data_IF_484700182145
#
_entry.id   IF_484700182145
#
_cell.length_a   1.000
_cell.length_b   1.000
_cell.length_c   1.000
_cell.angle_alpha   90.00
_cell.angle_beta   90.00
_cell.angle_gamma   90.00
#
_symmetry.space_group_name_H-M   'P 1'
#
loop_
_entity.id
_entity.type
_entity.pdbx_description
1 polymer ?
#
# COMPACT_ATOMS: atom_id res chain seq x y z
N UNK A 1 85.31 -17.90 -23.25
CA UNK A 1 84.48 -16.88 -22.93
C UNK A 1 83.40 -17.07 -23.75
N UNK A 2 81.96 -18.03 -23.12
CA UNK A 2 81.04 -18.37 -23.92
C UNK A 2 79.58 -17.64 -23.14
N UNK A 3 79.06 -16.10 -24.57
CA UNK A 3 78.48 -16.29 -23.92
C UNK A 3 77.06 -16.85 -24.22
N UNK A 4 76.15 -17.04 -23.37
CA UNK A 4 74.76 -17.68 -23.98
C UNK A 4 73.94 -16.42 -23.93
N UNK A 5 73.02 -16.50 -25.08
CA UNK A 5 71.94 -15.69 -25.57
C UNK A 5 70.59 -16.21 -24.74
N UNK A 6 69.67 -15.47 -23.91
CA UNK A 6 68.43 -16.28 -23.45
C UNK A 6 67.52 -15.80 -24.09
N UNK A 7 66.60 -16.51 -25.29
CA UNK A 7 65.70 -15.58 -26.08
C UNK A 7 64.39 -16.44 -25.28
N UNK A 8 63.83 -15.28 -24.29
CA UNK A 8 62.39 -14.90 -24.10
C UNK A 8 61.47 -15.10 -24.46
N UNK A 9 60.94 -16.04 -24.39
CA UNK A 9 59.10 -16.16 -25.06
C UNK A 9 57.86 -15.96 -24.25
N UNK A 10 57.57 -14.71 -24.67
CA UNK A 10 56.71 -13.98 -24.31
C UNK A 10 55.34 -14.45 -24.52
N UNK A 11 54.49 -15.42 -23.57
CA UNK A 11 53.35 -15.85 -23.96
C UNK A 11 52.01 -14.48 -23.36
N UNK A 12 51.58 -14.26 -24.23
CA UNK A 12 50.43 -13.06 -23.81
C UNK A 12 49.29 -14.14 -24.03
N UNK A 13 49.04 -14.31 -22.85
CA UNK A 13 47.60 -14.61 -22.40
C UNK A 13 46.46 -13.75 -22.62
N UNK A 14 45.24 -14.41 -23.61
CA UNK A 14 44.47 -13.28 -23.91
C UNK A 14 43.25 -13.76 -22.85
N UNK A 15 43.41 -13.08 -22.01
CA UNK A 15 41.66 -12.80 -20.86
C UNK A 15 40.77 -12.47 -21.41
N UNK A 16 39.88 -13.54 -22.41
CA UNK A 16 38.20 -13.80 -22.21
C UNK A 16 37.73 -13.94 -21.21
N UNK A 17 37.41 -12.48 -21.08
CA UNK A 17 36.18 -12.11 -19.82
C UNK A 17 34.87 -12.65 -20.24
N UNK A 18 34.60 -13.62 -20.60
CA UNK A 18 33.13 -14.74 -20.61
C UNK A 18 32.26 -14.16 -19.50
N UNK A 19 31.54 -12.96 -19.86
CA UNK A 19 30.55 -11.88 -18.98
C UNK A 19 29.44 -13.66 -18.35
N UNK A 20 29.02 -14.04 -17.63
CA UNK A 20 28.69 -15.04 -17.46
C UNK A 20 26.98 -14.50 -17.84
N UNK A 21 26.35 -15.61 -18.35
CA UNK A 21 25.21 -15.49 -19.29
C UNK A 21 23.87 -15.34 -17.66
N UNK A 22 23.68 -15.70 -17.19
CA UNK A 22 23.22 -15.66 -15.74
C UNK A 22 22.72 -13.72 -15.49
N UNK A 23 22.93 -13.11 -15.67
CA UNK A 23 22.43 -11.97 -15.35
C UNK A 23 21.04 -11.59 -16.92
N UNK A 24 20.30 -12.12 -16.94
CA UNK A 24 19.11 -12.11 -17.41
C UNK A 24 18.03 -12.09 -15.82
N UNK A 25 17.94 -10.40 -15.33
CA UNK A 25 17.24 -10.64 -14.13
C UNK A 25 15.96 -11.78 -14.20
N UNK A 26 15.81 -12.50 -12.63
CA UNK A 26 14.90 -13.23 -12.78
C UNK A 26 13.60 -12.39 -12.56
N UNK A 27 12.79 -12.37 -13.10
CA UNK A 27 11.54 -12.29 -13.67
C UNK A 27 10.61 -11.91 -11.91
N UNK A 28 10.57 -10.90 -11.64
CA UNK A 28 9.71 -10.60 -10.52
C UNK A 28 8.34 -10.84 -9.82
N UNK A 29 7.94 -11.57 -9.00
CA UNK A 29 6.27 -11.97 -8.71
C UNK A 29 6.24 -11.42 -7.76
N UNK A 30 4.41 -11.58 -7.16
CA UNK A 30 4.28 -10.86 -6.57
C UNK A 30 3.90 -12.54 -5.69
N UNK A 31 4.47 -13.03 -4.17
CA UNK A 31 4.44 -13.92 -4.05
C UNK A 31 2.93 -13.95 -3.15
N UNK A 32 2.61 -13.32 -2.44
CA UNK A 32 1.26 -12.86 -1.36
C UNK A 32 0.71 -11.52 -2.25
N UNK A 33 -0.68 -11.85 -2.69
CA UNK A 33 -1.28 -11.14 -2.65
C UNK A 33 -2.37 -10.86 -1.78
N UNK A 34 -2.83 -9.88 -1.29
CA UNK A 34 -3.19 -9.09 -0.20
C UNK A 34 -4.92 -8.33 -0.85
N UNK A 35 -5.64 -8.79 0.30
CA UNK A 35 -7.10 -7.77 -0.77
C UNK A 35 -7.51 -6.70 0.87
N UNK A 36 -7.77 -5.14 0.17
CA UNK A 36 -8.37 -4.89 1.47
C UNK A 36 -9.84 -5.18 1.98
N UNK A 37 -10.52 -5.80 2.63
CA UNK A 37 -11.57 -5.89 2.54
C UNK A 37 -12.71 -4.86 2.92
N UNK A 38 -12.27 -3.99 2.65
CA UNK A 38 -13.39 -2.94 2.31
C UNK A 38 -14.15 -3.20 0.47
N UNK A 39 -13.19 -3.73 0.08
CA UNK A 39 -14.21 -4.12 -1.21
C UNK A 39 -15.44 -4.98 -1.09
N UNK A 40 -15.51 -5.95 0.06
CA UNK A 40 -16.57 -6.49 0.28
C UNK A 40 -16.97 -6.53 1.20
N UNK A 41 -17.11 -5.31 1.75
CA UNK A 41 -17.72 -4.89 3.09
C UNK A 41 -19.08 -5.04 3.07
N UNK A 42 -19.71 -5.14 2.13
CA UNK A 42 -21.41 -5.43 1.90
C UNK A 42 -21.84 -6.81 1.91
N UNK A 43 -20.97 -8.08 1.48
CA UNK A 43 -20.94 -9.31 2.21
C UNK A 43 -20.44 -9.67 3.58
N UNK A 44 -19.46 -8.76 4.08
CA UNK A 44 -19.00 -8.73 5.28
C UNK A 44 -20.17 -8.36 6.29
N UNK A 45 -20.89 -7.68 6.05
CA UNK A 45 -21.93 -7.06 6.77
C UNK A 45 -23.04 -8.36 7.19
N UNK A 46 -23.40 -8.78 6.26
CA UNK A 46 -24.13 -10.07 6.26
C UNK A 46 -24.13 -11.46 6.27
N UNK A 47 -22.34 -11.84 5.96
CA UNK A 47 -21.85 -12.60 6.40
C UNK A 47 -20.48 -12.95 6.45
N UNK A 48 -19.76 -12.41 7.74
CA UNK A 48 -18.43 -11.97 7.60
C UNK A 48 -17.82 -13.46 7.40
N UNK A 49 -18.08 -14.81 8.39
CA UNK A 49 -17.26 -16.00 7.68
C UNK A 49 -17.30 -16.27 6.44
N UNK A 50 -18.34 -16.56 6.03
CA UNK A 50 -18.68 -17.02 4.43
C UNK A 50 -17.96 -15.76 3.42
N UNK A 51 -17.62 -14.81 3.59
CA UNK A 51 -16.91 -13.86 3.21
C UNK A 51 -15.62 -14.00 3.25
N UNK A 52 -14.51 -14.38 4.01
CA UNK A 52 -13.24 -14.41 4.62
C UNK A 52 -13.20 -15.85 4.01
N UNK A 53 -14.10 -16.64 4.14
CA UNK A 53 -13.35 -18.15 3.31
C UNK A 53 -13.84 -17.86 1.54
N UNK A 54 -14.43 -16.84 1.12
CA UNK A 54 -14.42 -16.85 -0.21
C UNK A 54 -13.30 -16.38 -0.72
N UNK A 55 -12.67 -15.01 -0.13
CA UNK A 55 -11.77 -14.54 0.09
C UNK A 55 -10.61 -15.51 -0.33
N UNK A 56 -10.63 -16.19 0.87
CA UNK A 56 -9.01 -17.22 0.74
C UNK A 56 -9.24 -17.99 -0.56
N UNK A 57 -10.55 -18.81 -0.52
CA UNK A 57 -11.01 -19.87 -1.99
C UNK A 57 -10.66 -18.77 -3.08
N UNK A 58 -10.44 -17.70 -2.94
CA UNK A 58 -10.07 -17.01 -4.37
C UNK A 58 -8.61 -16.99 -4.91
N UNK A 59 -7.55 -17.16 -3.79
CA UNK A 59 -6.41 -17.31 -3.33
C UNK A 59 -5.33 -16.38 -2.80
N UNK A 60 -6.20 -15.53 -1.89
CA UNK A 60 -5.32 -14.23 -1.46
C UNK A 60 -4.93 -14.57 -0.36
N UNK A 61 -3.83 -14.54 0.20
CA UNK A 61 -3.03 -14.98 1.30
C UNK A 61 -2.75 -13.87 2.66
N UNK A 62 -3.15 -12.85 2.28
CA UNK A 62 -3.49 -11.63 3.38
C UNK A 62 -4.46 -10.98 2.78
N UNK A 63 -4.63 -10.18 4.22
CA UNK A 63 -6.16 -9.29 4.21
C UNK A 63 -6.12 -8.01 5.11
N UNK A 64 -6.42 -7.10 4.42
CA UNK A 64 -6.06 -5.61 5.68
C UNK A 64 -7.65 -5.64 5.79
N UNK A 65 -7.75 -5.42 7.12
CA UNK A 65 -9.22 -4.90 7.61
C UNK A 65 -9.46 -3.47 7.44
N UNK A 66 -10.81 -3.30 7.25
CA UNK A 66 -11.61 -2.18 7.90
C UNK A 66 -12.53 -2.21 8.75
N UNK A 67 -12.23 -3.26 9.73
CA UNK A 67 -12.99 -3.03 10.81
C UNK A 67 -13.40 -4.46 11.19
N UNK A 68 -13.93 -5.09 12.01
CA UNK A 68 -14.54 -6.01 12.17
C UNK A 68 -16.04 -6.77 12.55
N UNK A 69 -16.78 -5.80 12.15
CA UNK A 69 -18.53 -6.00 11.65
C UNK A 69 -18.78 -6.42 13.32
N UNK A 70 -18.44 -6.28 14.41
CA UNK A 70 -19.19 -6.72 15.70
C UNK A 70 -18.36 -7.81 16.25
N UNK A 71 -17.50 -8.73 15.40
CA UNK A 71 -16.77 -9.90 15.94
C UNK A 71 -15.35 -9.15 17.15
N UNK A 72 -14.97 -9.98 18.13
CA UNK A 72 -14.34 -9.89 19.03
C UNK A 72 -12.66 -10.05 17.97
N UNK A 73 -11.54 -9.66 18.39
CA UNK A 73 -10.66 -9.59 17.80
C UNK A 73 -9.75 -11.28 17.98
N UNK A 74 -10.52 -12.13 18.96
CA UNK A 74 -9.87 -13.35 18.96
C UNK A 74 -11.18 -14.08 18.08
N UNK A 75 -12.69 -13.90 17.93
CA UNK A 75 -13.28 -14.76 17.10
C UNK A 75 -12.36 -14.57 15.27
N UNK A 76 -12.36 -13.39 15.19
CA UNK A 76 -11.48 -13.18 14.38
C UNK A 76 -10.37 -13.61 13.85
N UNK A 77 -9.49 -13.32 14.82
CA UNK A 77 -8.10 -14.74 14.34
C UNK A 77 -8.31 -15.62 14.16
N UNK A 78 -9.55 -16.17 15.07
CA UNK A 78 -9.78 -17.91 14.67
C UNK A 78 -10.50 -18.10 13.56
N UNK A 79 -10.86 -17.23 12.80
CA UNK A 79 -12.09 -17.65 11.64
C UNK A 79 -10.62 -17.17 10.51
N UNK A 80 -9.70 -16.06 10.64
CA UNK A 80 -8.38 -16.50 9.69
C UNK A 80 -7.56 -17.61 9.72
N UNK A 81 -7.46 -18.04 11.12
CA UNK A 81 -6.43 -19.20 11.56
C UNK A 81 -7.36 -20.74 10.33
N UNK A 82 -8.43 -20.68 10.48
CA UNK A 82 -9.26 -21.83 9.86
C UNK A 82 -8.99 -21.35 8.16
N UNK A 83 -9.17 -20.66 7.79
CA UNK A 83 -8.93 -20.04 6.52
C UNK A 83 -7.47 -20.04 5.65
N UNK A 84 -6.34 -20.13 6.66
CA UNK A 84 -5.12 -19.83 6.51
C UNK A 84 -4.81 -18.81 6.30
N UNK A 85 -5.32 -17.47 6.44
CA UNK A 85 -5.48 -16.09 5.82
C UNK A 85 -4.22 -15.21 7.11
N UNK A 86 -3.18 -14.75 6.59
CA UNK A 86 -2.73 -13.71 7.43
C UNK A 86 -3.50 -12.17 7.46
N UNK A 87 -3.42 -11.46 8.26
CA UNK A 87 -3.70 -9.96 8.36
C UNK A 87 -2.89 -9.21 9.25
N UNK A 88 -2.18 -8.84 8.42
CA UNK A 88 -0.51 -8.10 8.42
C UNK A 88 -1.30 -6.36 9.01
N UNK A 89 -2.25 -6.17 8.31
CA UNK A 89 -2.50 -5.01 8.76
C UNK A 89 -4.19 -4.64 9.15
N UNK A 90 -4.74 -3.45 9.45
CA UNK A 90 -6.26 -3.14 9.31
C UNK A 90 -6.01 -1.05 9.50
N UNK A 91 -6.90 -1.07 8.85
CA UNK A 91 -7.40 0.57 8.63
C UNK A 91 -8.22 0.86 10.36
N UNK A 92 -7.77 1.79 10.39
CA UNK A 92 -8.39 2.93 11.86
C UNK A 92 -8.85 3.76 11.65
N UNK A 93 -9.52 4.84 12.11
CA UNK A 93 -10.43 6.06 11.69
C UNK A 93 -9.24 7.35 12.72
N UNK A 94 -9.03 7.83 12.18
CA UNK A 94 -8.58 9.51 13.12
C UNK A 94 -9.13 9.48 14.37
N UNK A 95 -10.01 9.50 14.85
CA UNK A 95 -10.80 9.57 16.04
C UNK A 95 -10.72 8.12 16.58
N UNK A 96 -10.92 7.00 16.45
CA UNK A 96 -10.50 6.05 17.12
C UNK A 96 -8.52 6.07 17.43
N UNK A 97 -7.64 6.41 16.50
CA UNK A 97 -6.65 6.90 17.13
C UNK A 97 -6.15 8.12 17.88
N UNK A 98 -7.24 8.94 18.07
CA UNK A 98 -7.05 9.97 19.15
C UNK A 98 -7.59 8.99 20.43
N UNK A 99 -8.86 9.15 20.18
CA UNK A 99 -9.32 8.45 21.81
C UNK A 99 -9.66 7.22 22.07
N UNK A 100 -9.11 5.99 21.65
CA UNK A 100 -9.15 4.51 22.01
C UNK A 100 -7.68 3.86 21.37
N UNK A 101 -6.71 4.57 21.54
CA UNK A 101 -5.47 3.83 21.20
C UNK A 101 -4.91 2.66 22.04
N UNK A 102 -5.33 2.13 22.92
CA UNK A 102 -4.58 1.34 24.17
C UNK A 102 -5.25 -0.08 23.65
N UNK A 103 -6.77 0.30 23.76
CA UNK A 103 -7.60 -1.09 23.16
C UNK A 103 -7.45 -1.61 21.71
N UNK A 104 -6.79 -0.72 20.80
CA UNK A 104 -6.58 -0.58 19.26
C UNK A 104 -5.64 -1.52 19.53
N UNK A 105 -4.52 -1.12 19.92
CA UNK A 105 -3.53 -2.12 19.66
C UNK A 105 -3.75 -3.48 20.51
N UNK A 106 -4.07 -3.45 21.62
CA UNK A 106 -4.75 -4.94 22.28
C UNK A 106 -5.37 -5.59 21.41
N UNK A 107 -6.28 -5.39 20.56
CA UNK A 107 -6.93 -5.55 19.60
C UNK A 107 -6.10 -6.13 17.99
N UNK A 108 -5.41 -5.52 17.97
CA UNK A 108 -4.60 -5.57 16.94
C UNK A 108 -3.36 -6.79 17.32
N UNK A 109 -3.26 -6.97 18.49
CA UNK A 109 -2.26 -7.83 18.68
C UNK A 109 -2.66 -8.83 19.11
N UNK A 110 -4.06 -9.44 19.53
CA UNK A 110 -4.65 -10.24 19.26
C UNK A 110 -5.06 -10.64 18.09
N UNK A 111 -5.50 -9.98 16.94
CA UNK A 111 -5.52 -10.70 15.34
C UNK A 111 -4.31 -10.97 15.00
N UNK A 112 -3.27 -10.46 15.67
CA UNK A 112 -2.04 -10.39 14.79
C UNK A 112 -1.57 -9.16 13.61
N UNK A 113 -2.21 -8.10 13.67
CA UNK A 113 -1.20 -7.10 13.03
C UNK A 113 0.14 -7.08 13.18
N UNK A 114 0.65 -6.52 12.12
CA UNK A 114 1.70 -5.98 12.29
C UNK A 114 1.85 -4.78 12.25
N UNK A 115 0.66 -4.29 11.39
CA UNK A 115 0.65 -2.38 11.40
C UNK A 115 -0.81 -1.78 11.34
N UNK A 116 -0.90 -1.05 11.93
CA UNK A 116 -2.25 -0.12 11.84
C UNK A 116 -2.05 1.19 11.15
N UNK A 117 -3.28 1.35 10.16
CA UNK A 117 -3.12 2.26 9.41
C UNK A 117 -4.76 3.50 9.18
N UNK A 118 -4.33 4.18 9.66
CA UNK A 118 -5.02 5.68 9.45
C UNK A 118 -5.25 6.26 8.15
N UNK A 119 -7.19 5.73 7.84
CA UNK A 119 -6.88 5.77 6.23
C UNK A 119 -6.85 6.78 5.48
N UNK A 120 -7.78 8.02 6.50
CA UNK A 120 -8.89 9.38 6.14
C UNK A 120 -8.84 10.14 7.57
N UNK A 121 -8.56 11.62 6.95
CA UNK A 121 -8.70 12.75 7.59
C UNK A 121 -10.26 13.62 7.31
N UNK A 122 -11.16 13.45 7.77
CA UNK A 122 -12.77 13.85 7.46
C UNK A 122 -11.90 15.75 7.14
N UNK A 123 -12.87 16.09 6.31
CA UNK A 123 -12.33 17.14 5.56
C UNK A 123 -12.89 18.54 6.26
N UNK A 124 -13.64 18.52 7.43
CA UNK A 124 -13.86 19.50 8.55
C UNK A 124 -12.38 19.67 9.75
N UNK A 125 -11.81 18.48 10.19
CA UNK A 125 -10.28 18.36 10.56
C UNK A 125 -9.32 19.06 9.56
N UNK A 126 -9.54 18.75 8.47
CA UNK A 126 -8.66 18.95 7.32
C UNK A 126 -8.82 20.58 7.33
N UNK A 127 -9.50 21.17 7.14
CA UNK A 127 -10.19 22.57 6.95
C UNK A 127 -9.98 23.52 8.11
N UNK A 128 -9.42 22.60 9.44
CA UNK A 128 -9.66 23.64 10.71
C UNK A 128 -8.11 24.13 10.54
N UNK A 129 -7.89 25.47 11.28
CA UNK A 129 -6.57 25.93 11.61
C UNK A 129 -5.62 24.58 12.13
N UNK A 130 -4.55 24.87 11.31
CA UNK A 130 -3.27 23.60 12.00
C UNK A 130 -4.04 22.28 12.16
N UNK A 131 -4.92 21.92 11.23
CA UNK A 131 -5.70 20.94 11.13
C UNK A 131 -4.24 19.60 10.63
N UNK A 132 -3.86 19.77 9.12
CA UNK A 132 -2.63 18.85 8.93
C UNK A 132 -1.35 18.63 10.07
N UNK A 133 -1.51 19.72 10.92
CA UNK A 133 -0.01 20.07 11.53
C UNK A 133 -0.59 19.03 13.05
N UNK A 134 -1.82 19.26 13.49
CA UNK A 134 -2.54 18.58 14.56
C UNK A 134 -2.24 17.06 14.29
N UNK A 135 -2.82 16.38 12.72
CA UNK A 135 -2.53 15.16 12.32
C UNK A 135 -1.02 14.67 12.74
N UNK A 136 -0.30 15.35 12.34
CA UNK A 136 1.41 14.93 12.24
C UNK A 136 1.74 14.60 13.40
N UNK A 137 1.06 15.29 14.83
CA UNK A 137 1.38 15.61 16.24
C UNK A 137 0.54 14.06 16.77
N UNK A 138 -0.76 13.54 16.23
CA UNK A 138 -1.35 13.21 16.75
C UNK A 138 -0.49 10.96 16.31
N UNK A 139 0.06 11.39 15.05
CA UNK A 139 0.34 10.48 14.43
C UNK A 139 1.94 9.89 14.85
N UNK A 140 2.44 10.77 15.06
CA UNK A 140 3.72 11.06 15.87
C UNK A 140 3.66 10.08 17.11
N UNK A 141 2.80 10.62 18.02
CA UNK A 141 2.25 10.07 19.32
C UNK A 141 1.85 8.68 19.30
N UNK A 142 1.00 8.78 18.15
CA UNK A 142 0.39 7.43 18.27
C UNK A 142 1.22 6.16 17.88
N UNK A 143 2.21 6.33 16.51
CA UNK A 143 3.76 5.73 16.30
C UNK A 143 4.51 5.34 17.50
N UNK A 144 4.98 6.01 18.29
CA UNK A 144 5.47 5.78 19.26
C UNK A 144 5.04 4.96 20.36
N UNK A 145 3.09 4.92 20.81
CA UNK A 145 3.02 4.53 21.52
C UNK A 145 3.02 2.81 20.47
N UNK A 146 2.89 2.78 19.35
CA UNK A 146 2.58 1.25 18.72
C UNK A 146 4.02 0.55 18.63
N UNK A 147 4.91 1.14 18.58
CA UNK A 147 6.46 0.61 18.43
C UNK A 147 6.71 0.63 19.77
N UNK A 148 6.24 1.05 21.22
CA UNK A 148 6.06 0.30 22.29
C UNK A 148 5.81 -1.32 22.26
N UNK A 149 4.16 -0.83 21.63
CA UNK A 149 3.68 -2.16 21.44
C UNK A 149 3.87 -3.33 20.52
N UNK A 150 5.58 -3.36 19.76
CA UNK A 150 5.99 -4.27 18.40
C UNK A 150 5.37 -3.76 17.26
N UNK A 151 4.10 -2.90 17.31
CA UNK A 151 3.13 -2.56 16.19
C UNK A 151 3.62 -1.30 14.98
N UNK A 152 3.92 -1.23 13.63
CA UNK A 152 4.12 -0.16 13.13
C UNK A 152 2.92 0.40 13.24
N UNK A 153 2.69 2.16 13.43
CA UNK A 153 1.83 3.08 12.68
C UNK A 153 1.68 3.28 11.02
N UNK A 154 1.04 3.43 10.86
CA UNK A 154 0.87 4.09 9.16
C UNK A 154 -0.30 5.11 8.76
N UNK A 155 0.13 5.87 7.19
CA UNK A 155 -0.97 6.73 7.12
C UNK A 155 -1.30 6.71 5.56
N UNK A 156 -2.67 6.47 5.29
CA UNK A 156 -2.90 6.14 3.76
C UNK A 156 -3.74 7.07 3.31
N UNK A 157 -3.07 7.42 1.62
CA UNK A 157 -3.23 8.43 1.08
C UNK A 157 -4.61 8.52 0.19
N UNK A 158 -5.37 9.25 -0.05
CA UNK A 158 -6.28 9.81 -1.20
C UNK A 158 -5.63 11.05 -1.87
N UNK A 159 -6.60 10.95 -2.84
CA UNK A 159 -6.05 12.39 -3.76
C UNK A 159 -6.19 13.52 -3.47
N UNK A 160 -6.96 14.24 -2.14
CA UNK A 160 -7.12 15.25 -1.72
C UNK A 160 -5.82 15.93 -0.60
N UNK A 161 -4.77 14.69 -0.40
CA UNK A 161 -3.59 15.06 0.15
C UNK A 161 -2.38 15.83 -1.09
N UNK A 162 -3.00 15.68 -2.30
CA UNK A 162 -1.66 16.50 -3.02
C UNK A 162 -2.73 17.59 -3.65
N UNK A 163 -3.92 17.79 -3.04
CA UNK A 163 -4.78 19.40 -3.73
C UNK A 163 -3.98 20.33 -3.03
N UNK A 164 -3.27 21.45 -4.43
CA UNK A 164 -2.27 22.86 -4.00
C UNK A 164 -3.54 23.80 -2.52
N UNK A 165 -4.97 23.52 -3.09
CA UNK A 165 -5.56 24.13 -2.14
C UNK A 165 -5.26 23.91 -0.02
N UNK A 166 -5.08 22.93 -0.26
CA UNK A 166 -4.59 21.92 1.61
C UNK A 166 -3.22 22.72 1.55
N UNK A 167 -1.87 23.63 1.22
CA UNK A 167 -1.05 23.57 0.55
C UNK A 167 -0.75 24.16 2.32
N UNK A 168 0.31 23.87 3.43
CA UNK A 168 1.24 23.78 4.90
C UNK A 168 2.51 24.48 4.36
N UNK A 169 2.51 25.54 4.69
CA UNK A 169 4.42 26.11 4.08
C UNK A 169 4.38 25.86 3.16
N UNK A 170 3.98 26.07 1.91
CA UNK A 170 4.09 25.68 0.45
C UNK A 170 4.38 24.71 0.20
N UNK A 171 4.03 23.13 0.69
CA UNK A 171 4.14 22.20 0.62
C UNK A 171 2.65 21.51 1.19
N UNK A 172 2.33 20.50 -0.32
CA UNK A 172 1.20 18.98 -0.56
C UNK A 172 1.25 18.88 0.91
N UNK A 173 0.07 18.71 1.05
CA UNK A 173 -0.25 17.89 2.65
C UNK A 173 0.35 16.67 2.65
N UNK A 174 0.37 15.61 1.44
CA UNK A 174 1.23 14.44 1.46
C UNK A 174 2.76 15.14 1.43
N UNK A 175 3.10 15.50 0.91
CA UNK A 175 4.68 15.83 1.16
C UNK A 175 5.00 16.99 2.25
N UNK A 176 3.92 17.13 3.01
CA UNK A 176 4.00 17.46 4.32
C UNK A 176 4.26 16.61 5.30
N UNK A 177 3.27 15.42 5.50
CA UNK A 177 3.56 14.43 6.23
C UNK A 177 4.58 13.61 6.08
N UNK A 178 5.17 13.39 4.71
CA UNK A 178 6.45 13.07 4.67
C UNK A 178 7.55 13.50 5.09
N UNK A 179 7.80 14.91 5.05
CA UNK A 179 8.48 16.01 5.97
C UNK A 179 8.41 16.03 7.54
N UNK A 180 7.52 15.84 8.71
CA UNK A 180 6.98 15.97 9.91
C UNK A 180 6.74 14.77 10.28
N UNK A 181 6.60 14.11 9.50
CA UNK A 181 6.52 12.50 10.24
C UNK A 181 7.72 11.73 10.66
N UNK A 182 8.15 11.55 11.78
CA UNK A 182 9.25 10.92 11.87
C UNK A 182 9.10 9.43 11.31
N UNK A 183 10.14 9.32 10.17
CA UNK A 183 9.80 7.93 9.82
C UNK A 183 10.23 6.77 10.09
N UNK A 184 11.16 6.56 11.73
CA UNK A 184 11.11 5.63 12.28
C UNK A 184 9.06 5.20 13.66
N UNK A 185 8.55 6.06 13.28
CA UNK A 185 7.29 5.95 13.74
C UNK A 185 6.01 5.72 12.61
N UNK A 186 6.16 6.44 11.86
CA UNK A 186 4.92 6.41 11.09
C UNK A 186 5.71 6.03 9.79
N UNK A 187 4.84 4.96 8.77
CA UNK A 187 4.92 4.54 7.51
C UNK A 187 3.97 5.46 7.02
N UNK A 188 4.14 5.07 5.29
CA UNK A 188 3.26 5.75 4.36
C UNK A 188 2.59 4.03 4.02
N UNK A 189 1.29 3.80 4.28
CA UNK A 189 0.44 3.41 2.92
C UNK A 189 0.31 3.75 1.61
N UNK A 190 0.87 3.32 0.44
CA UNK A 190 0.52 4.43 -0.49
C UNK A 190 -0.52 3.64 -1.36
N UNK A 191 -1.71 4.34 -1.40
CA UNK A 191 -2.54 4.44 -2.60
C UNK A 191 -2.44 4.41 -4.35
N UNK A 192 -1.97 3.47 -4.63
CA UNK A 192 -1.45 3.79 -6.39
C UNK A 192 -2.28 4.25 -7.05
N UNK A 193 -3.28 4.10 -7.12
CA UNK A 193 -4.39 4.57 -7.86
C UNK A 193 -4.91 6.20 -7.33
N UNK A 194 -4.80 6.09 -6.23
CA UNK A 194 -5.24 7.82 -6.04
C UNK A 194 -4.13 8.66 -5.72
N UNK A 195 -3.06 8.64 -5.78
CA UNK A 195 -1.67 9.06 -6.33
C UNK A 195 -1.45 9.78 -7.36
N UNK A 196 -2.18 8.30 -8.58
CA UNK A 196 -2.06 8.64 -9.67
C UNK A 196 -3.92 9.64 -10.55
N UNK A 197 -4.55 9.39 -9.39
CA UNK A 197 -5.59 10.42 -10.19
C UNK A 197 -5.13 11.26 -9.77
N UNK A 198 -4.63 12.20 -8.81
CA UNK A 198 -4.08 13.21 -8.56
C UNK A 198 -2.91 14.04 -9.33
N UNK A 199 -3.04 12.91 -10.36
CA UNK A 199 -1.74 13.37 -12.01
C UNK A 199 0.02 13.45 -10.91
N UNK A 200 0.20 12.21 -9.50
CA UNK A 200 1.50 12.25 -9.79
C UNK A 200 1.95 11.16 -10.09
N UNK A 201 3.53 10.91 -10.03
CA UNK A 201 4.19 9.34 -10.40
C UNK A 201 4.61 9.15 -8.63
N UNK A 202 3.96 7.90 -8.61
CA UNK A 202 4.39 7.54 -7.33
C UNK A 202 6.30 6.83 -7.61
N UNK A 203 6.55 6.63 -8.76
CA UNK A 203 8.01 6.79 -8.34
C UNK A 203 9.02 7.61 -8.33
N UNK A 204 8.13 9.07 -8.14
CA UNK A 204 8.99 10.35 -8.06
C UNK A 204 9.34 10.13 -6.47
N UNK A 205 7.81 9.73 -5.90
CA UNK A 205 8.06 9.48 -4.56
C UNK A 205 8.79 8.20 -4.00
N UNK A 206 8.63 6.69 -4.56
CA UNK A 206 9.76 6.01 -4.02
C UNK A 206 11.42 6.46 -4.47
N UNK A 207 11.30 7.02 -5.45
CA UNK A 207 13.02 7.61 -5.27
C UNK A 207 13.49 8.90 -4.32
N UNK A 208 12.21 9.58 -4.01
CA UNK A 208 12.76 10.51 -3.20
C UNK A 208 13.00 10.19 -1.42
N UNK A 209 11.98 9.00 -1.27
CA UNK A 209 11.41 8.48 0.06
C UNK A 209 11.72 6.87 -0.08
N UNK A 210 12.99 6.62 -0.55
CA UNK A 210 13.08 5.11 -0.42
C UNK A 210 13.01 4.10 0.92
N UNK A 211 12.14 3.23 0.97
CA UNK A 211 11.75 2.25 1.76
C UNK A 211 10.61 2.59 2.89
N UNK A 212 10.00 3.95 2.54
CA UNK A 212 8.75 4.31 3.22
C UNK A 212 7.57 3.81 3.45
N UNK A 213 7.31 2.78 1.84
CA UNK A 213 5.75 2.38 1.57
C UNK A 213 6.05 1.16 1.36
N UNK A 214 6.00 0.55 2.65
CA UNK A 214 5.49 -0.94 3.10
C UNK A 214 4.58 -1.65 2.67
N UNK A 215 3.87 -1.03 2.64
CA UNK A 215 2.06 -1.07 2.29
C UNK A 215 1.92 -0.31 1.11
N UNK A 216 0.77 -0.95 0.24
CA UNK A 216 0.48 -0.36 -1.13
C UNK A 216 -1.11 -0.84 -1.30
N UNK A 217 -1.84 0.18 -1.63
CA UNK A 217 -3.24 -0.37 -2.04
C UNK A 217 -2.57 -0.26 -3.48
N UNK A 218 -3.65 -1.40 -4.25
CA UNK A 218 -3.27 -2.19 -5.76
C UNK A 218 -5.13 -1.54 -6.15
N UNK A 219 -4.69 -0.22 -6.61
CA UNK A 219 -6.76 0.21 -7.17
C UNK A 219 -6.46 0.23 -8.37
N UNK A 220 -7.25 0.38 -9.30
CA UNK A 220 -7.34 0.06 -10.99
C UNK A 220 -8.13 1.73 -11.38
N UNK A 221 -7.81 2.15 -12.35
CA UNK A 221 -8.93 3.09 -12.79
C UNK A 221 -9.20 3.68 -14.04
N UNK A 222 -9.42 3.84 -15.24
CA UNK A 222 -9.92 4.28 -16.52
C UNK A 222 -10.37 5.67 -16.32
N UNK A 223 -9.37 6.52 -17.19
CA UNK A 223 -9.49 7.56 -17.38
C UNK A 223 -10.46 7.94 -18.42
N UNK A 224 -11.37 7.82 -19.10
CA UNK A 224 -12.28 7.81 -19.95
C UNK A 224 -13.22 9.13 -20.15
N UNK A 225 -12.47 10.11 -19.15
CA UNK A 225 -13.29 11.29 -19.40
C UNK A 225 -14.78 11.47 -18.98
N UNK A 226 -15.32 10.12 -18.27
CA UNK A 226 -16.92 10.53 -17.53
C UNK A 226 -16.59 10.94 -16.18
N UNK A 227 -17.52 11.35 -15.59
CA UNK A 227 -17.46 11.67 -14.60
C UNK A 227 -18.24 10.89 -13.56
N UNK A 228 -17.49 10.21 -12.41
CA UNK A 228 -18.49 9.52 -11.03
C UNK A 228 -18.50 10.35 -10.25
N UNK A 229 -19.79 10.04 -9.77
CA UNK A 229 -20.67 10.71 -8.96
C UNK A 229 -20.24 10.55 -7.33
N UNK A 230 -20.01 9.44 -7.11
CA UNK A 230 -19.94 8.76 -6.17
C UNK A 230 -19.11 9.30 -4.87
N UNK A 231 -17.63 8.93 -5.38
CA UNK A 231 -16.02 9.55 -5.45
C UNK A 231 -16.12 10.99 -4.78
N UNK A 232 -16.56 12.16 -5.63
CA UNK A 232 -16.12 13.29 -5.55
C UNK A 232 -16.64 13.80 -4.18
N UNK A 233 -17.87 13.43 -3.75
CA UNK A 233 -18.37 14.35 -2.90
C UNK A 233 -17.31 13.88 -1.39
N UNK A 234 -17.01 12.59 -1.29
CA UNK A 234 -16.23 11.99 -0.09
C UNK A 234 -15.12 13.00 -0.12
N UNK A 235 -14.09 13.57 -1.13
CA UNK A 235 -12.78 13.48 -1.75
C UNK A 235 -12.76 15.25 -1.21
N UNK A 236 -13.60 16.08 -1.31
CA UNK A 236 -14.43 17.34 -1.52
C UNK A 236 -13.92 17.96 -2.68
N UNK A 237 -14.54 19.14 -3.16
CA UNK A 237 -14.29 20.30 -3.91
C UNK A 237 -13.08 20.02 -4.61
N UNK A 238 -12.38 20.07 -4.13
CA UNK A 238 -10.87 20.41 -4.45
C UNK A 238 -10.55 19.16 -5.48
N UNK A 239 -11.06 18.56 -5.59
CA UNK A 239 -10.45 17.03 -6.07
C UNK A 239 -11.10 16.57 -7.34
N UNK A 240 -10.66 16.97 -8.71
CA UNK A 240 -11.52 16.52 -10.02
C UNK A 240 -11.39 15.23 -10.50
N UNK A 241 -12.03 14.46 -9.87
CA UNK A 241 -11.79 13.33 -10.19
C UNK A 241 -12.43 12.67 -11.77
N UNK A 242 -11.53 11.99 -12.54
CA UNK A 242 -12.36 11.94 -13.65
C UNK A 242 -12.14 10.67 -14.52
N UNK A 243 -13.27 9.80 -14.93
CA UNK A 243 -12.86 8.23 -14.55
C UNK A 243 -14.00 7.35 -13.79
N UNK A 244 -13.22 6.38 -13.67
CA UNK A 244 -14.69 5.33 -13.55
C UNK A 244 -12.97 4.59 -12.29
N UNK A 245 -13.44 3.78 -11.32
CA UNK A 245 -12.55 2.66 -10.89
C UNK A 245 -12.76 1.42 -12.17
N UNK A 246 -11.50 0.62 -11.69
CA UNK A 246 -11.78 -0.76 -12.56
C UNK A 246 -10.90 -1.65 -11.63
N UNK A 247 -11.06 -3.08 -12.28
CA UNK A 247 -10.35 -4.18 -11.69
C UNK A 247 -8.90 -4.12 -11.42
N UNK A 248 -8.37 -4.33 -10.82
CA UNK A 248 -6.84 -4.65 -11.32
C UNK A 248 -6.29 -5.34 -12.76
N UNK A 249 -6.04 -4.35 -13.80
CA UNK A 249 -5.33 -5.08 -14.65
C UNK A 249 -6.12 -4.64 -15.92
N UNK A 250 -7.27 -3.88 -15.57
CA UNK A 250 -8.12 -3.33 -16.63
C UNK A 250 -8.53 -2.29 -16.98
N UNK A 251 -7.24 -1.47 -15.99
CA UNK A 251 -7.27 0.11 -15.91
C UNK A 251 -6.32 0.54 -16.63
N UNK A 252 -5.83 1.47 -16.12
CA UNK A 252 -4.76 2.68 -17.08
C UNK A 252 -3.51 2.58 -16.62
N UNK A 253 -3.58 2.03 -15.09
CA UNK A 253 -1.90 2.13 -14.56
C UNK A 253 -1.08 0.98 -14.52
N UNK A 254 0.59 1.44 -15.27
CA UNK A 254 1.19 0.70 -15.65
C UNK A 254 1.62 -0.13 -14.67
N UNK A 255 1.21 -1.34 -13.72
CA UNK A 255 1.60 -2.44 -12.85
C UNK A 255 3.31 -2.64 -12.77
N UNK A 256 3.30 -2.55 -13.90
CA UNK A 256 4.72 -3.48 -14.47
C UNK A 256 6.13 -2.73 -14.06
N UNK A 257 5.98 -1.07 -14.69
CA UNK A 257 6.36 -0.07 -14.42
C UNK A 257 7.04 0.53 -13.20
N UNK A 258 5.80 -0.30 -12.53
CA UNK A 258 5.75 0.04 -10.68
C UNK A 258 6.04 -0.59 -10.14
N UNK A 259 5.75 -2.14 -10.28
CA UNK A 259 6.41 -2.61 -9.20
C UNK A 259 7.79 -3.31 -9.38
N UNK A 260 8.43 -2.90 -10.47
CA UNK A 260 9.82 -2.98 -10.77
C UNK A 260 10.48 -2.33 -10.07
N UNK A 261 9.63 -1.19 -8.97
CA UNK A 261 10.96 -0.33 -8.11
C UNK A 261 10.30 -0.63 -6.79
N UNK A 262 9.84 -1.90 -6.87
CA UNK A 262 8.75 -1.65 -5.39
C UNK A 262 10.01 -2.24 -3.86
N UNK A 263 11.36 -2.99 -4.59
CA UNK A 263 12.64 -2.98 -3.98
C UNK A 263 13.07 -1.51 -3.09
N UNK A 264 12.90 -0.42 -4.30
CA UNK A 264 13.36 0.86 -3.96
C UNK A 264 12.28 1.49 -2.87
N UNK A 265 10.85 1.17 -3.21
CA UNK A 265 9.76 1.95 -2.27
C UNK A 265 9.76 0.73 -0.68
N UNK A 266 10.83 0.11 -0.62
CA UNK A 266 10.51 -1.19 0.25
C UNK A 266 9.10 -1.92 0.72
N UNK A 267 8.33 -2.02 -1.12
CA UNK A 267 7.18 -2.46 -0.61
C UNK A 267 7.23 -4.14 0.10
N UNK A 268 6.28 -4.64 0.81
CA UNK A 268 6.38 -5.77 1.40
C UNK A 268 4.95 -6.54 1.42
N UNK A 269 3.58 -5.68 0.82
CA UNK A 269 2.31 -5.78 1.12
C UNK A 269 1.39 -4.95 -0.31
N UNK A 270 0.66 -6.06 -0.60
CA UNK A 270 0.17 -5.38 -1.73
C UNK A 270 -1.82 -5.78 -1.43
N UNK A 271 -2.28 -4.71 -1.91
CA UNK A 271 -3.66 -5.41 -0.80
C UNK A 271 -4.71 -4.56 -1.98
N UNK A 272 -4.95 -5.45 -3.07
CA UNK A 272 -6.01 -5.50 -4.11
C UNK A 272 -7.29 -4.43 -3.31
N UNK A 273 -7.58 -3.78 -3.86
CA UNK A 273 -9.00 -2.61 -3.53
C UNK A 273 -9.95 -2.24 -4.60
N UNK A 274 -11.47 -1.87 -4.91
CA UNK A 274 -12.18 -1.30 -5.07
C UNK A 274 -13.20 -0.82 -4.58
N UNK A 275 -13.35 0.48 -4.32
CA UNK A 275 -14.37 1.34 -3.66
C UNK A 275 -15.28 0.88 -4.27
N UNK A 276 -15.90 0.85 -5.08
CA UNK A 276 -16.97 0.60 -6.14
C UNK A 276 -17.18 -0.49 -6.86
N UNK A 277 -16.98 -1.37 -6.39
CA UNK A 277 -17.11 -2.74 -6.87
C UNK A 277 -18.63 -3.07 -7.71
N UNK A 278 -18.62 -3.83 -8.91
CA UNK A 278 -20.12 -3.86 -9.28
C UNK A 278 -20.25 -5.26 -8.75
N UNK A 279 -19.48 -6.33 -8.60
CA UNK A 279 -19.65 -7.83 -8.62
C UNK A 279 -18.62 -8.10 -7.59
N UNK A 280 -18.58 -8.01 -6.12
CA UNK A 280 -17.62 -7.70 -4.93
C UNK A 280 -16.30 -8.82 -5.38
N UNK A 281 -17.13 -10.30 -5.26
CA UNK A 281 -16.35 -11.45 -5.72
C UNK A 281 -15.63 -11.87 -7.21
N UNK A 282 -16.56 -11.39 -8.16
CA UNK A 282 -16.15 -11.40 -9.47
C UNK A 282 -14.74 -10.88 -9.68
N UNK A 283 -15.23 -9.07 -9.36
CA UNK A 283 -13.95 -8.34 -9.40
C UNK A 283 -12.60 -8.13 -8.21
N UNK A 284 -12.67 -9.15 -7.44
CA UNK A 284 -11.25 -9.19 -6.43
C UNK A 284 -10.70 -10.71 -7.39
N UNK A 285 -12.01 -11.70 -8.40
CA UNK A 285 -10.81 -12.39 -9.04
C UNK A 285 -10.29 -12.11 -9.85
N UNK A 286 -11.02 -11.13 -10.73
CA UNK A 286 -10.38 -10.68 -11.86
C UNK A 286 -8.62 -9.98 -11.43
N UNK A 287 -8.83 -9.26 -10.45
CA UNK A 287 -7.84 -8.45 -9.80
C UNK A 287 -6.43 -9.43 -9.46
N UNK A 288 -7.25 -10.65 -8.49
CA UNK A 288 -6.65 -11.40 -8.20
C UNK A 288 -5.47 -12.46 -9.57
N UNK A 289 -6.23 -12.70 -10.33
CA UNK A 289 -5.72 -12.99 -11.62
C UNK A 289 -4.48 -12.82 -12.26
N UNK A 290 -4.90 -11.19 -12.54
CA UNK A 290 -3.73 -10.85 -13.31
C UNK A 290 -2.39 -10.54 -12.16
N UNK A 291 -2.74 -10.07 -10.49
CA UNK A 291 -1.52 -9.73 -9.75
C UNK A 291 -0.83 -11.08 -9.76
N UNK A 292 -1.74 -12.20 -9.89
CA UNK A 292 -0.64 -13.55 -9.58
C UNK A 292 -0.33 -14.44 -10.75
N UNK A 293 -0.38 -13.69 -12.08
CA UNK A 293 0.35 -14.06 -13.21
C UNK A 293 1.22 -12.77 -13.84
N UNK A 294 1.47 -11.39 -12.88
CA UNK A 294 2.23 -10.63 -13.50
C UNK A 294 3.65 -10.88 -13.52
N UNK A 295 4.54 -10.61 -14.40
CA UNK A 295 5.88 -10.94 -14.12
C UNK A 295 6.55 -9.07 -14.24
N UNK A 296 7.42 -8.76 -13.53
CA UNK A 296 8.19 -7.53 -14.23
C UNK A 296 9.26 -7.09 -13.18
#
# INVERSE_FOLDING_TARGET
MNRRTFIGTSIAAALTTSRPSWARGAAHHIDKVGIQLYTVREAMKTDFEGTIAKVAATGYKEVEFAGYFNYSPADVRAILDKNGLAAPSCHVGYDVVEKKWPETLDAAHTVGHSYIICPWIDEKQRVEPDGWKRAVELFNRAGEASKKAGIQFGYHNHSFEFVPSGTIGGKLPYDYFLAEMDPKLVIMEMDLCWISVAGKDPLAYFAKYPGRFPLVHVKDWVNDGSSSSGYQGAMGQSVKFTGRLADVGEGSIDWKRIFAKSGEAGIQHYFVENDEPKSAFDDIKVSYNYLHTLQF
#
